data_IF_634627167849
#
_entry.id   IF_634627167849
#
_cell.length_a   1.000
_cell.length_b   1.000
_cell.length_c   1.000
_cell.angle_alpha   90.00
_cell.angle_beta   90.00
_cell.angle_gamma   90.00
#
_symmetry.space_group_name_H-M   'P 1'
#
loop_
_entity.id
_entity.type
_entity.pdbx_description
1 polymer ?
#
# COMPACT_ATOMS: atom_id res chain seq x y z
N UNK A 1 6.40 -6.75 -13.84
CA UNK A 1 5.26 -5.53 -13.20
C UNK A 1 6.14 -4.50 -12.63
N UNK A 2 5.17 -3.46 -12.74
CA UNK A 2 5.81 -2.41 -12.06
C UNK A 2 4.82 -1.71 -11.19
N UNK A 3 5.45 -1.33 -10.31
CA UNK A 3 5.04 -0.82 -8.86
C UNK A 3 5.59 0.53 -8.61
N UNK A 4 4.88 1.25 -8.08
CA UNK A 4 4.44 2.56 -7.92
C UNK A 4 3.53 2.75 -7.28
N UNK A 5 4.15 4.29 -6.55
CA UNK A 5 3.15 4.79 -5.14
C UNK A 5 2.60 6.52 -6.66
N UNK A 6 1.10 6.08 -6.26
CA UNK A 6 0.47 7.14 -6.54
C UNK A 6 -0.10 8.14 -5.83
N UNK A 7 -0.12 9.68 -5.94
CA UNK A 7 -0.29 10.50 -5.02
C UNK A 7 -1.93 10.66 -5.05
N UNK A 8 -2.79 10.84 -3.82
CA UNK A 8 -4.16 10.89 -3.34
C UNK A 8 -4.58 12.08 -2.66
N UNK A 9 -5.58 12.52 -3.01
CA UNK A 9 -6.14 13.74 -1.85
C UNK A 9 -5.97 13.55 -1.03
N UNK A 10 -5.83 12.59 0.02
CA UNK A 10 -5.39 12.17 1.52
C UNK A 10 -4.25 11.12 1.36
N UNK A 11 -3.64 10.79 0.66
CA UNK A 11 -2.26 10.12 0.76
C UNK A 11 -1.56 9.33 -0.59
N UNK A 12 -1.40 8.39 -0.34
CA UNK A 12 -0.74 7.68 -1.78
C UNK A 12 -1.28 5.94 -1.28
N UNK A 13 -1.60 5.79 -2.76
CA UNK A 13 -1.96 4.32 -2.95
C UNK A 13 -0.57 3.63 -3.77
N UNK A 14 -0.40 2.60 -3.41
CA UNK A 14 0.41 1.43 -4.09
C UNK A 14 -0.39 0.71 -5.12
N UNK A 15 0.15 1.18 -6.42
CA UNK A 15 -0.10 0.14 -7.48
C UNK A 15 0.85 -0.34 -8.51
N UNK A 16 -0.13 -1.34 -8.74
CA UNK A 16 0.92 -2.42 -9.16
C UNK A 16 0.89 -2.65 -10.87
N UNK A 17 1.38 -2.36 -11.94
CA UNK A 17 1.02 -2.70 -12.88
C UNK A 17 1.24 -3.70 -13.68
N UNK A 18 0.68 -4.46 -14.32
CA UNK A 18 0.38 -5.95 -14.94
C UNK A 18 1.07 -5.40 -16.50
N UNK A 19 2.42 -5.89 -16.51
CA UNK A 19 2.96 -5.36 -17.77
C UNK A 19 2.49 -6.65 -19.19
N UNK A 20 1.87 -7.26 -19.33
CA UNK A 20 1.05 -8.19 -20.29
C UNK A 20 -0.46 -7.34 -20.53
N UNK A 21 -1.27 -7.09 -19.33
CA UNK A 21 -2.65 -6.71 -19.79
C UNK A 21 -2.93 -4.92 -20.23
N UNK A 22 -1.19 -4.15 -19.48
CA UNK A 22 -1.43 -3.14 -19.09
C UNK A 22 -2.22 -2.71 -17.86
N UNK A 23 -2.95 -3.48 -17.03
CA UNK A 23 -3.87 -3.18 -16.29
C UNK A 23 -3.45 -3.09 -14.70
N UNK A 24 -3.56 -1.88 -13.98
CA UNK A 24 -3.50 -1.18 -12.97
C UNK A 24 -4.05 -1.90 -11.55
N UNK A 25 -3.46 -2.69 -10.74
CA UNK A 25 -4.10 -2.93 -9.35
C UNK A 25 -3.91 -2.13 -8.29
N UNK A 26 -4.30 -1.79 -7.64
CA UNK A 26 -4.52 -1.16 -5.88
C UNK A 26 -3.71 -2.47 -5.14
N UNK A 27 -2.58 -2.49 -4.72
CA UNK A 27 -2.23 -3.70 -3.79
C UNK A 27 -1.87 -2.38 -2.50
N UNK A 28 -2.14 -1.74 -2.11
CA UNK A 28 -2.27 -0.95 -0.68
C UNK A 28 -2.46 1.02 -0.97
N UNK A 29 -1.91 1.05 0.41
CA UNK A 29 -1.80 2.50 0.53
C UNK A 29 -1.97 3.36 2.11
N UNK A 30 -1.89 4.67 1.74
CA UNK A 30 -1.43 5.37 2.82
C UNK A 30 -2.48 6.46 3.06
N UNK A 31 -3.47 6.59 3.93
CA UNK A 31 -4.21 7.30 4.03
C UNK A 31 -3.85 8.47 5.23
N UNK A 32 -4.15 9.84 5.03
CA UNK A 32 -3.80 10.42 6.25
C UNK A 32 -5.47 11.12 6.63
N UNK A 33 -4.94 10.57 8.50
CA UNK A 33 -6.21 11.19 9.21
C UNK A 33 -5.79 12.08 10.43
N UNK A 34 -6.95 12.64 10.93
CA UNK A 34 -6.92 13.57 12.01
C UNK A 34 -6.02 13.56 13.13
N UNK A 35 -5.54 12.28 13.14
CA UNK A 35 -4.57 11.13 14.47
C UNK A 35 -3.53 10.36 13.34
N UNK A 36 -3.00 10.93 12.36
CA UNK A 36 -2.08 10.05 11.77
C UNK A 36 -2.48 9.59 10.85
N UNK A 37 -1.79 8.21 10.34
CA UNK A 37 -1.72 7.57 8.73
C UNK A 37 -2.63 6.58 9.02
N UNK A 38 -3.28 5.87 8.25
CA UNK A 38 -3.79 5.15 8.41
C UNK A 38 -3.07 4.09 6.77
N UNK A 39 -2.55 2.76 7.43
CA UNK A 39 -1.61 2.11 5.97
C UNK A 39 -2.55 0.39 6.21
N UNK A 40 -2.75 0.42 4.81
CA UNK A 40 -2.86 -1.17 4.44
C UNK A 40 -2.71 -1.67 3.42
N UNK A 41 -2.12 -3.12 3.44
CA UNK A 41 -1.68 -3.68 2.47
C UNK A 41 -2.85 -5.24 1.66
N UNK A 42 -3.50 -5.09 0.43
CA UNK A 42 -4.00 -6.23 -0.39
C UNK A 42 -3.32 -6.74 -0.96
N UNK A 43 -3.03 -8.27 -0.49
CA UNK A 43 -2.14 -9.46 -0.56
C UNK A 43 -3.08 -10.01 -1.50
N UNK A 44 -2.67 -11.04 -3.05
CA UNK A 44 -3.08 -11.30 -3.66
C UNK A 44 -4.30 -12.92 -2.79
N UNK A 45 -3.57 -13.20 -1.60
CA UNK A 45 -3.76 -14.61 -0.65
C UNK A 45 -4.46 -14.12 0.10
N UNK A 46 -6.31 -14.28 0.17
CA UNK A 46 -7.06 -13.86 1.03
C UNK A 46 -7.00 -13.99 2.64
N UNK A 47 -7.10 -12.96 3.36
CA UNK A 47 -6.89 -13.02 4.70
C UNK A 47 -7.04 -11.35 5.08
N UNK A 48 -8.07 -10.71 6.33
CA UNK A 48 -8.47 -9.67 6.54
C UNK A 48 -7.43 -8.16 6.10
N UNK A 49 -8.05 -7.58 5.41
CA UNK A 49 -7.28 -5.96 4.93
C UNK A 49 -6.17 -5.93 5.76
N UNK A 50 -5.14 -6.26 5.75
CA UNK A 50 -3.79 -5.88 6.75
C UNK A 50 -3.57 -4.56 6.85
N UNK A 51 -4.32 -3.56 7.93
CA UNK A 51 -4.26 -2.52 8.21
C UNK A 51 -4.22 -2.15 9.56
N UNK A 52 -3.23 -1.09 9.24
CA UNK A 52 -2.41 -0.55 10.98
C UNK A 52 -2.94 1.24 10.87
N UNK A 53 -3.44 1.47 12.07
CA UNK A 53 -4.44 2.57 11.65
C UNK A 53 -3.40 3.84 13.06
N UNK A 54 -3.78 4.80 12.81
CA UNK A 54 -2.94 6.10 13.70
C UNK A 54 -1.45 5.71 14.00
N UNK A 55 -0.90 5.66 12.60
CA UNK A 55 0.95 5.32 12.43
C UNK A 55 0.79 6.97 12.44
N UNK A 56 2.51 7.56 13.22
CA UNK A 56 2.41 8.83 13.57
C UNK A 56 3.23 9.76 12.25
N UNK A 57 3.50 8.60 11.07
CA UNK A 57 4.36 9.29 10.17
C UNK A 57 4.11 8.88 8.34
N UNK A 58 3.66 8.94 8.00
CA UNK A 58 3.56 8.62 6.52
C UNK A 58 4.89 7.32 5.72
N UNK A 59 5.69 7.82 5.72
CA UNK A 59 6.99 6.87 6.19
C UNK A 59 6.83 5.56 6.93
N UNK A 60 6.64 5.88 7.89
CA UNK A 60 6.58 4.58 9.06
C UNK A 60 5.03 3.88 7.90
N UNK A 61 4.20 4.60 7.33
CA UNK A 61 2.85 4.02 6.83
C UNK A 61 3.14 3.49 5.82
N UNK A 62 4.00 3.61 4.79
CA UNK A 62 4.51 3.09 3.67
C UNK A 62 5.71 2.06 3.80
N UNK A 63 6.14 2.21 4.69
CA UNK A 63 7.10 0.72 5.30
C UNK A 63 6.39 -0.54 5.55
N UNK A 64 5.34 -0.14 6.33
CA UNK A 64 4.17 -1.35 6.68
C UNK A 64 3.49 -1.74 5.47
N UNK A 65 3.24 -1.34 4.59
CA UNK A 65 2.76 -1.67 3.22
C UNK A 65 4.11 -2.31 2.59
N UNK A 66 4.72 -1.56 2.17
CA UNK A 66 6.24 -2.61 1.66
C UNK A 66 6.55 -3.66 2.58
N UNK A 67 6.27 -4.25 4.13
CA UNK A 67 6.15 -4.97 4.22
C UNK A 67 5.80 -6.18 3.86
N UNK A 68 4.64 -6.17 3.03
CA UNK A 68 3.58 -6.86 2.74
C UNK A 68 3.90 -7.11 1.19
N UNK A 69 5.04 -7.09 0.90
CA UNK A 69 5.20 -6.80 -0.55
C UNK A 69 5.69 -8.24 -0.69
N UNK A 70 5.07 -9.42 -2.01
CA UNK A 70 5.77 -10.76 -2.41
C UNK A 70 7.27 -10.69 -2.93
N UNK A 71 8.47 -10.27 -2.58
CA UNK A 71 9.43 -10.30 -2.26
C UNK A 71 10.51 -9.69 -1.21
N UNK A 72 10.35 -9.35 -0.29
CA UNK A 72 10.90 -8.88 1.16
C UNK A 72 11.32 -10.46 1.90
N UNK A 73 11.13 -11.71 1.46
CA UNK A 73 11.16 -12.85 1.59
C UNK A 73 12.43 -12.99 1.26
N UNK A 74 13.73 -12.43 1.95
CA UNK A 74 15.34 -12.32 1.48
C UNK A 74 15.75 -13.19 0.31
#
# INVERSE_FOLDING_TARGET
MELFWEYTRRGQKLVLKSEEDGEEEMIGGVRETKNGFDAFAKTFTMTPERAQKGIDTMESAKEFVESFRPGNCL
#
